data_IF_464347685669
#
_entry.id   IF_464347685669
#
_cell.length_a   1.000
_cell.length_b   1.000
_cell.length_c   1.000
_cell.angle_alpha   90.00
_cell.angle_beta   90.00
_cell.angle_gamma   90.00
#
_symmetry.space_group_name_H-M   'P 1'
#
loop_
_entity.id
_entity.type
_entity.pdbx_description
1 polymer ?
#
# COMPACT_ATOMS: atom_id res chain seq x y z
N UNK A 1 -9.33 -9.65 8.67
CA UNK A 1 -10.57 -9.96 8.24
C UNK A 1 -10.23 -9.95 6.85
N UNK A 2 -10.51 -11.18 6.11
CA UNK A 2 -10.61 -10.65 4.64
C UNK A 2 -11.39 -10.33 3.91
N UNK A 3 -11.79 -9.49 3.28
CA UNK A 3 -12.79 -8.76 2.49
C UNK A 3 -12.87 -9.89 1.25
N UNK A 4 -14.00 -10.34 0.91
CA UNK A 4 -13.99 -11.09 -0.78
C UNK A 4 -15.05 -11.22 -1.08
N UNK A 5 -15.75 -11.47 -2.34
CA UNK A 5 -16.11 -11.89 -2.92
C UNK A 5 -16.58 -13.17 -3.29
N UNK A 6 -15.18 -13.87 -3.61
CA UNK A 6 -14.91 -15.11 -4.34
C UNK A 6 -15.30 -16.20 -3.22
N UNK A 7 -15.78 -17.40 -3.20
CA UNK A 7 -16.28 -18.23 -2.26
C UNK A 7 -14.64 -19.14 -2.39
N UNK A 8 -14.13 -19.06 -2.86
CA UNK A 8 -12.81 -19.93 -3.05
C UNK A 8 -12.00 -19.13 -1.95
N UNK A 9 -11.65 -17.62 -2.31
CA UNK A 9 -10.82 -17.05 -1.55
C UNK A 9 -11.28 -17.12 0.12
N UNK A 10 -12.52 -17.04 0.67
CA UNK A 10 -12.61 -17.11 1.50
C UNK A 10 -12.19 -18.28 2.35
N UNK A 11 -12.80 -19.69 1.33
CA UNK A 11 -12.33 -20.73 2.27
C UNK A 11 -10.87 -20.79 2.32
N UNK A 12 -9.86 -20.51 1.62
CA UNK A 12 -8.49 -20.20 1.66
C UNK A 12 -8.02 -19.33 2.87
N UNK A 13 -8.39 -18.38 3.10
CA UNK A 13 -8.33 -17.50 4.31
C UNK A 13 -9.23 -18.20 5.40
N UNK A 14 -9.85 -18.66 5.68
CA UNK A 14 -10.71 -19.29 6.92
C UNK A 14 -9.64 -20.21 7.31
N UNK A 15 -9.72 -21.53 6.39
CA UNK A 15 -8.17 -22.24 6.71
C UNK A 15 -6.90 -21.86 7.02
N UNK A 16 -6.40 -20.66 6.57
CA UNK A 16 -4.92 -20.10 7.20
C UNK A 16 -5.30 -19.39 8.59
N UNK A 17 -6.68 -19.57 8.86
CA UNK A 17 -6.75 -18.94 10.19
C UNK A 17 -7.36 -17.40 10.79
N UNK A 18 -7.94 -16.97 9.09
CA UNK A 18 -8.12 -15.37 8.69
C UNK A 18 -9.80 -15.42 8.74
N UNK A 19 -10.23 -14.41 9.77
CA UNK A 19 -11.95 -14.21 9.44
C UNK A 19 -12.26 -14.21 8.44
N UNK A 20 -13.49 -14.11 7.52
CA UNK A 20 -14.16 -13.69 6.69
C UNK A 20 -15.60 -13.86 7.09
N UNK A 21 -16.11 -12.75 8.21
CA UNK A 21 -17.55 -12.21 8.77
C UNK A 21 -18.33 -11.98 7.86
N UNK A 22 -18.35 -11.99 6.68
CA UNK A 22 -19.06 -10.86 5.28
C UNK A 22 -18.53 -11.47 4.31
N UNK A 23 -19.30 -12.09 2.99
CA UNK A 23 -19.18 -11.60 1.90
C UNK A 23 -19.01 -10.43 1.05
N UNK A 24 -18.22 -9.68 0.46
CA UNK A 24 -18.00 -8.69 0.27
C UNK A 24 -19.43 -8.25 -0.99
N UNK A 25 -20.10 -7.36 -1.52
CA UNK A 25 -20.98 -7.22 -2.43
C UNK A 25 -20.25 -7.49 -3.74
N UNK A 26 -20.57 -7.78 -4.88
CA UNK A 26 -20.74 -7.75 -6.16
C UNK A 26 -19.73 -6.26 -6.80
N UNK A 27 -20.73 -5.33 -6.72
CA UNK A 27 -20.64 -3.88 -6.89
C UNK A 27 -19.62 -3.34 -6.38
N UNK A 28 -18.78 -4.19 -4.96
CA UNK A 28 -17.56 -3.62 -4.37
C UNK A 28 -16.47 -4.37 -5.26
N UNK A 29 -16.67 -5.12 -6.36
CA UNK A 29 -15.35 -6.01 -6.24
C UNK A 29 -15.45 -6.03 -7.78
N UNK A 30 -15.28 -4.92 -8.38
CA UNK A 30 -15.21 -4.44 -10.49
C UNK A 30 -14.14 -3.83 -10.00
N UNK A 31 -13.03 -4.07 -11.67
CA UNK A 31 -11.85 -3.50 -11.34
C UNK A 31 -11.70 -2.29 -11.13
N UNK A 32 -12.93 -0.86 -11.09
CA UNK A 32 -12.73 0.81 -10.96
C UNK A 32 -12.90 0.34 -9.35
N UNK A 33 -13.29 -0.34 -8.62
CA UNK A 33 -13.77 0.19 -7.52
C UNK A 33 -12.43 0.33 -6.57
N UNK A 34 -12.61 2.06 -5.89
CA UNK A 34 -11.51 2.45 -5.18
C UNK A 34 -11.74 1.42 -4.17
N UNK A 35 -10.61 0.64 -3.70
CA UNK A 35 -10.35 0.15 -2.24
C UNK A 35 -10.20 0.97 -0.78
N UNK A 36 -10.74 2.34 -1.29
CA UNK A 36 -11.37 2.84 0.18
C UNK A 36 -13.01 2.57 0.43
N UNK A 37 -13.44 2.11 -0.66
CA UNK A 37 -15.17 2.04 -0.31
C UNK A 37 -15.33 0.36 -0.14
N UNK A 38 -14.34 -0.71 -0.16
CA UNK A 38 -13.97 -1.85 -0.03
C UNK A 38 -13.40 -1.98 1.38
N UNK A 39 -12.83 -1.02 2.12
CA UNK A 39 -12.55 -1.08 3.52
C UNK A 39 -13.54 -0.36 4.36
N UNK A 40 -14.32 0.77 3.91
CA UNK A 40 -15.33 1.47 4.70
C UNK A 40 -16.48 0.50 5.21
N UNK A 41 -16.63 0.12 4.06
CA UNK A 41 -17.43 -1.54 3.94
C UNK A 41 -17.35 -2.53 4.97
N UNK A 42 -16.49 -2.64 5.13
CA UNK A 42 -15.37 -3.25 6.25
C UNK A 42 -16.02 -3.11 7.21
N UNK A 43 -15.44 -1.74 7.94
CA UNK A 43 -15.64 -1.05 8.87
C UNK A 43 -16.87 -1.15 9.65
N UNK A 44 -17.94 -0.95 8.50
CA UNK A 44 -19.56 -0.78 9.03
C UNK A 44 -20.00 -1.88 9.12
N UNK A 45 -19.32 -3.33 8.14
CA UNK A 45 -19.96 -4.13 9.13
C UNK A 45 -19.34 -4.49 10.30
N UNK A 46 -18.25 -4.58 11.15
CA UNK A 46 -17.66 -4.77 11.76
C UNK A 46 -18.46 -3.92 13.47
N UNK A 47 -18.16 -2.79 13.11
CA UNK A 47 -19.29 -1.46 13.79
C UNK A 47 -20.81 -2.29 14.22
N UNK A 48 -21.32 -2.71 12.50
CA UNK A 48 -22.65 -3.38 13.13
C UNK A 48 -22.52 -4.83 13.68
N UNK A 49 -21.34 -5.48 13.90
CA UNK A 49 -21.21 -6.57 14.96
C UNK A 49 -21.01 -6.32 16.40
N UNK A 50 -20.73 -4.94 16.72
CA UNK A 50 -20.48 -4.32 17.60
C UNK A 50 -18.95 -4.55 18.26
N UNK A 51 -18.14 -4.57 17.06
CA UNK A 51 -16.63 -4.54 16.73
C UNK A 51 -15.63 -2.84 16.15
N UNK A 52 -15.25 -1.84 17.28
CA UNK A 52 -14.83 -0.76 16.85
C UNK A 52 -13.46 -1.28 16.80
N UNK A 53 -12.94 -0.12 15.85
CA UNK A 53 -11.46 -0.21 15.74
C UNK A 53 -11.10 1.52 15.59
N UNK A 54 -9.90 1.42 16.11
CA UNK A 54 -9.07 2.90 16.12
C UNK A 54 -8.50 3.43 14.92
N UNK A 55 -7.99 2.50 13.94
CA UNK A 55 -7.35 2.07 12.49
C UNK A 55 -7.35 1.02 11.97
N UNK A 56 -7.17 1.05 10.98
CA UNK A 56 -6.91 0.31 9.68
C UNK A 56 -5.96 0.00 9.56
N UNK A 57 -5.21 -1.38 9.31
CA UNK A 57 -4.36 -1.85 8.81
C UNK A 57 -4.56 -2.43 7.20
N UNK A 58 -4.20 -1.87 6.23
CA UNK A 58 -4.70 -2.68 4.75
C UNK A 58 -3.67 -3.14 4.39
N UNK A 59 -3.45 -4.89 4.02
CA UNK A 59 -2.23 -5.55 3.43
C UNK A 59 -3.31 -5.91 2.33
N UNK A 60 -2.13 -5.48 1.02
CA UNK A 60 -2.61 -6.10 -0.42
C UNK A 60 -1.91 -7.41 -0.60
N UNK A 61 -2.97 -8.30 -0.93
CA UNK A 61 -2.50 -9.55 -1.16
C UNK A 61 -1.26 -9.88 -2.12
N UNK A 62 -1.36 -8.77 -3.50
CA UNK A 62 -0.32 -8.97 -3.96
C UNK A 62 1.12 -8.20 -4.09
N UNK A 63 1.24 -8.26 -2.48
CA UNK A 63 2.95 -7.67 -1.80
C UNK A 63 2.89 -8.76 -1.32
N UNK A 64 3.51 -10.58 -1.21
CA UNK A 64 2.61 -11.41 -0.99
C UNK A 64 4.27 -11.58 0.42
N UNK A 65 5.04 -10.73 0.35
CA UNK A 65 6.39 -10.76 1.16
C UNK A 65 6.70 -9.31 2.22
N UNK A 66 6.51 -9.74 3.06
CA UNK A 66 6.79 -8.83 4.52
C UNK A 66 7.52 -9.36 5.43
N UNK A 67 9.09 -8.96 5.58
CA UNK A 67 9.33 -9.32 6.69
C UNK A 67 8.96 -9.27 7.93
N UNK A 68 9.02 -10.29 9.01
CA UNK A 68 8.67 -10.60 9.91
C UNK A 68 9.12 -9.31 11.12
N UNK A 69 8.06 -8.51 11.87
CA UNK A 69 7.98 -8.39 12.77
C UNK A 69 7.69 -6.33 11.71
N UNK A 70 7.63 -6.25 10.52
CA UNK A 70 7.31 -5.28 9.57
C UNK A 70 6.39 -4.44 9.95
N UNK A 71 5.01 -5.33 10.19
CA UNK A 71 4.00 -4.96 10.38
C UNK A 71 3.63 -4.11 11.94
N UNK A 72 4.35 -4.65 12.95
CA UNK A 72 4.39 -4.31 14.18
C UNK A 72 5.25 -3.01 14.25
N UNK A 73 6.61 -2.76 13.69
CA UNK A 73 7.25 -1.80 13.50
C UNK A 73 6.29 -0.67 12.92
N UNK A 74 5.64 -0.91 11.95
CA UNK A 74 4.75 0.28 11.01
C UNK A 74 3.52 0.76 12.29
N UNK A 75 3.02 -0.51 12.86
CA UNK A 75 2.08 0.05 13.84
C UNK A 75 2.48 0.94 15.23
N UNK A 76 3.96 0.61 15.46
CA UNK A 76 4.45 1.62 16.59
C UNK A 76 4.75 2.93 16.16
N UNK A 77 5.42 2.84 14.90
CA UNK A 77 5.89 4.47 13.75
C UNK A 77 4.49 5.24 13.76
N UNK A 78 3.55 4.66 13.45
CA UNK A 78 1.88 5.08 13.12
C UNK A 78 1.85 5.87 14.36
N UNK A 79 1.90 5.04 15.76
CA UNK A 79 1.13 5.86 16.97
C UNK A 79 2.56 6.72 17.57
N UNK A 80 3.81 6.58 17.39
CA UNK A 80 4.70 7.19 17.50
C UNK A 80 4.76 9.10 17.05
N UNK A 81 4.39 8.81 15.71
CA UNK A 81 4.22 9.72 14.75
C UNK A 81 3.11 10.21 15.09
N UNK A 82 1.89 9.91 15.50
CA UNK A 82 0.66 10.54 15.68
C UNK A 82 -0.05 11.07 14.54
N UNK A 83 0.24 10.37 13.23
CA UNK A 83 0.20 10.75 11.74
C UNK A 83 -1.65 10.09 11.68
N UNK A 84 -2.55 10.65 10.66
CA UNK A 84 -3.83 10.51 10.08
C UNK A 84 -3.49 9.56 9.43
N UNK A 85 -2.28 8.91 8.82
CA UNK A 85 -1.86 7.76 7.47
C UNK A 85 -0.40 7.66 8.02
N UNK A 86 -0.18 6.07 7.82
CA UNK A 86 1.31 5.58 7.18
C UNK A 86 1.34 4.84 6.05
N UNK A 87 1.87 5.05 4.79
CA UNK A 87 2.44 4.07 4.57
C UNK A 87 3.84 3.33 4.06
N UNK A 88 3.85 2.05 3.76
CA UNK A 88 5.16 1.50 3.52
C UNK A 88 5.17 2.19 2.36
N UNK A 89 6.78 2.40 2.34
CA UNK A 89 7.52 2.84 1.07
C UNK A 89 8.86 2.39 0.30
N UNK A 90 9.30 2.62 -0.94
CA UNK A 90 10.14 2.20 -0.88
C UNK A 90 11.29 3.81 -2.00
N UNK A 91 12.70 3.54 -1.23
CA UNK A 91 13.85 4.68 -1.83
C UNK A 91 13.28 4.41 -3.81
N UNK A 92 12.94 5.67 -3.88
CA UNK A 92 12.71 6.04 -5.70
C UNK A 92 14.01 6.18 -6.32
N UNK A 93 14.64 5.04 -7.15
CA UNK A 93 16.00 5.20 -7.66
C UNK A 93 15.99 6.61 -8.26
N UNK A 94 17.32 7.00 -7.64
CA UNK A 94 17.43 8.44 -8.47
C UNK A 94 17.48 8.94 -9.73
N UNK A 95 17.86 7.96 -10.74
CA UNK A 95 17.30 8.68 -12.59
C UNK A 95 15.84 8.74 -12.60
N UNK A 96 14.71 8.14 -11.31
CA UNK A 96 13.64 8.51 -11.73
C UNK A 96 13.04 9.50 -10.55
N UNK A 97 13.65 10.68 -9.36
CA UNK A 97 13.90 11.52 -8.66
C UNK A 97 12.75 12.56 -9.40
N UNK A 98 11.57 12.97 -9.08
CA UNK A 98 10.44 13.70 -9.37
C UNK A 98 11.26 14.85 -9.93
N UNK A 99 12.31 15.46 -9.47
CA UNK A 99 13.10 16.86 -9.83
C UNK A 99 13.44 16.66 -10.93
N UNK A 100 13.76 15.42 -11.61
CA UNK A 100 14.46 14.89 -12.79
C UNK A 100 13.44 14.63 -14.07
N UNK A 101 12.34 14.07 -13.55
CA UNK A 101 10.78 13.69 -14.52
C UNK A 101 10.57 15.44 -15.12
N UNK A 102 9.90 15.12 -16.59
CA UNK A 102 9.41 16.15 -17.12
C UNK A 102 7.86 15.49 -17.50
N UNK A 103 7.03 16.68 -17.62
CA UNK A 103 5.97 16.24 -17.98
C UNK A 103 5.94 17.43 -19.37
N UNK A 104 4.35 16.74 -20.11
CA UNK A 104 4.09 17.52 -21.56
C UNK A 104 3.68 19.30 -21.28
N UNK A 105 4.08 20.56 -21.64
CA UNK A 105 3.58 21.34 -21.49
C UNK A 105 3.27 21.61 -22.53
N UNK A 106 2.04 22.11 -23.17
CA UNK A 106 1.75 22.05 -25.09
C UNK A 106 2.29 21.68 -25.64
N UNK A 107 2.44 21.77 -27.07
CA UNK A 107 2.38 20.54 -28.43
C UNK A 107 4.28 19.89 -28.25
N UNK A 108 5.07 20.65 -27.83
CA UNK A 108 6.11 20.40 -27.98
C UNK A 108 7.33 20.86 -26.97
N UNK A 109 7.03 21.09 -26.26
CA UNK A 109 7.71 21.59 -24.48
C UNK A 109 7.52 20.50 -23.55
N UNK A 110 8.50 20.52 -22.61
CA UNK A 110 8.63 20.22 -21.17
C UNK A 110 8.63 20.66 -20.21
N UNK A 111 7.71 20.36 -18.98
CA UNK A 111 8.69 21.31 -17.73
C UNK A 111 8.73 20.11 -16.65
N UNK A 112 9.48 21.07 -15.69
CA UNK A 112 9.87 19.74 -14.23
C UNK A 112 8.24 19.05 -13.62
N UNK A 113 8.02 18.13 -13.58
CA UNK A 113 6.76 17.02 -12.99
C UNK A 113 6.74 17.97 -11.93
N UNK A 114 7.72 18.65 -10.70
CA UNK A 114 7.47 19.43 -9.70
C UNK A 114 7.13 20.52 -9.47
N UNK A 115 7.15 21.23 -10.76
CA UNK A 115 6.89 22.74 -11.07
C UNK A 115 7.64 23.26 -10.87
N UNK A 116 9.23 23.63 -10.23
CA UNK A 116 10.05 24.32 -10.16
C UNK A 116 10.77 24.84 -11.71
N UNK A 117 11.07 25.94 -11.87
CA UNK A 117 11.53 26.41 -13.17
C UNK A 117 13.18 26.10 -12.87
N UNK A 118 13.95 26.14 -11.86
CA UNK A 118 15.60 25.36 -11.54
C UNK A 118 15.86 24.26 -11.91
N UNK A 119 16.71 23.65 -12.04
CA UNK A 119 16.43 22.49 -12.75
C UNK A 119 17.79 21.62 -11.51
N UNK A 120 17.42 20.67 -10.29
CA UNK A 120 18.95 20.31 -9.70
C UNK A 120 19.91 19.65 -11.02
N UNK A 121 21.18 20.01 -10.93
CA UNK A 121 21.82 19.24 -12.39
C UNK A 121 22.83 17.81 -11.78
N UNK A 122 22.73 17.57 -10.32
CA UNK A 122 24.04 17.30 -10.03
C UNK A 122 22.61 16.18 -9.36
N UNK A 123 23.19 14.83 -9.21
CA UNK A 123 22.44 13.63 -8.77
C UNK A 123 22.71 13.47 -7.76
N UNK A 124 23.93 13.80 -7.31
CA UNK A 124 23.95 14.02 -5.67
C UNK A 124 23.12 14.70 -4.69
N UNK A 125 22.54 16.09 -4.94
CA UNK A 125 21.93 17.16 -4.16
C UNK A 125 20.54 16.87 -4.82
N UNK A 126 20.25 15.45 -5.81
CA UNK A 126 18.56 15.54 -5.45
C UNK A 126 18.21 15.10 -3.82
N UNK A 127 17.07 15.33 -3.74
CA UNK A 127 16.42 15.07 -2.17
C UNK A 127 15.90 13.45 -2.74
N UNK A 128 16.05 12.77 -1.12
CA UNK A 128 15.49 11.59 -1.15
C UNK A 128 14.13 11.76 -1.93
N UNK A 129 13.66 10.79 -2.44
CA UNK A 129 12.06 10.21 -3.23
C UNK A 129 11.45 9.53 -3.00
N UNK A 130 10.52 8.74 -2.72
CA UNK A 130 9.83 7.96 -2.09
C UNK A 130 8.47 7.36 -2.88
N UNK A 131 8.57 6.18 -3.30
CA UNK A 131 7.09 5.64 -4.07
C UNK A 131 6.44 4.74 -2.91
N UNK A 132 4.75 4.31 -3.14
CA UNK A 132 4.21 3.62 -2.09
C UNK A 132 4.66 2.43 -3.27
N UNK A 133 4.69 0.97 -1.99
CA UNK A 133 4.98 -0.21 -2.11
C UNK A 133 3.61 -0.91 -2.31
N UNK A 134 2.87 -0.71 -2.12
CA UNK A 134 1.58 -1.32 -2.06
C UNK A 134 1.32 -2.17 -0.59
N UNK A 135 2.65 -2.12 0.47
CA UNK A 135 2.76 -3.47 1.13
C UNK A 135 1.95 -3.18 2.57
N UNK A 136 1.41 -2.03 2.69
CA UNK A 136 0.97 -1.67 4.03
C UNK A 136 0.77 -0.12 4.31
N UNK A 137 -0.67 0.30 4.56
CA UNK A 137 -1.50 1.31 4.52
C UNK A 137 -1.73 1.08 5.79
N UNK A 138 -1.80 2.24 7.03
CA UNK A 138 -1.96 2.74 8.38
C UNK A 138 -2.93 3.40 8.10
N UNK A 139 -4.16 3.85 8.48
CA UNK A 139 -5.20 4.63 8.49
C UNK A 139 -6.06 4.65 9.36
N UNK A 140 -5.99 6.04 10.31
CA UNK A 140 -7.27 6.14 10.72
C UNK A 140 -8.99 5.66 10.62
N UNK A 141 -9.80 5.38 10.75
CA UNK A 141 -11.19 4.54 10.98
C UNK A 141 -11.54 5.81 10.47
N UNK A 142 -11.75 6.83 11.42
CA UNK A 142 -12.05 8.32 10.54
C UNK A 142 -11.70 9.06 9.05
N UNK A 143 -10.58 8.94 8.91
CA UNK A 143 -9.82 9.44 7.70
C UNK A 143 -10.43 8.44 6.83
N UNK A 144 -10.98 7.08 6.88
CA UNK A 144 -11.93 6.32 5.45
C UNK A 144 -13.09 6.88 5.44
N UNK A 145 -13.89 6.67 6.92
CA UNK A 145 -15.24 6.57 6.60
C UNK A 145 -15.72 8.06 6.98
N UNK A 146 -15.18 8.92 7.33
CA UNK A 146 -15.38 10.34 7.48
C UNK A 146 -15.22 11.25 6.09
N UNK A 147 -13.70 10.87 5.45
CA UNK A 147 -13.43 11.15 4.16
C UNK A 147 -13.46 10.36 2.97
N UNK A 148 -13.71 9.14 2.86
CA UNK A 148 -13.25 8.57 1.84
C UNK A 148 -12.02 8.35 1.52
N UNK A 149 -11.10 9.00 2.16
CA UNK A 149 -9.67 8.29 2.31
C UNK A 149 -8.64 7.26 2.50
N UNK A 150 -7.82 6.97 2.06
CA UNK A 150 -6.59 5.55 2.92
C UNK A 150 -5.39 6.71 3.32
N UNK A 151 -5.52 8.01 2.83
CA UNK A 151 -4.24 9.21 3.22
C UNK A 151 -4.63 10.44 4.15
N UNK A 152 -4.41 10.54 5.13
CA UNK A 152 -4.66 12.28 5.69
C UNK A 152 -4.16 12.94 5.86
N UNK A 153 -3.92 14.20 6.26
CA UNK A 153 -3.48 15.13 6.30
C UNK A 153 -2.51 15.27 6.64
N UNK A 154 -1.97 14.22 7.68
CA UNK A 154 -0.94 13.83 7.91
C UNK A 154 -0.11 12.84 7.27
N UNK A 155 0.65 12.31 6.90
CA UNK A 155 1.05 10.92 6.14
C UNK A 155 2.56 10.24 6.81
N UNK A 156 2.48 9.71 7.88
CA UNK A 156 3.89 9.19 7.98
C UNK A 156 4.31 7.39 7.16
N UNK A 157 5.84 7.65 7.06
CA UNK A 157 5.96 6.22 6.42
C UNK A 157 6.67 5.12 7.06
N UNK A 158 7.05 3.96 6.53
CA UNK A 158 8.23 3.08 6.83
C UNK A 158 8.82 2.44 5.72
N UNK A 159 10.17 2.71 5.74
CA UNK A 159 10.70 2.29 4.66
C UNK A 159 10.91 0.23 4.61
N UNK A 160 10.49 -0.15 3.75
CA UNK A 160 10.60 -1.92 3.22
C UNK A 160 11.92 -1.73 2.67
N UNK A 161 12.04 -3.29 2.96
CA UNK A 161 13.21 -3.84 2.27
C UNK A 161 13.41 -4.17 0.42
N UNK A 162 13.52 -3.31 -0.16
CA UNK A 162 13.25 -3.93 -1.44
C UNK A 162 13.99 -5.63 -2.15
N UNK A 163 14.39 -6.18 -1.23
CA UNK A 163 15.06 -7.66 -1.60
C UNK A 163 13.46 -7.94 -1.63
N UNK A 164 12.76 -7.91 -0.70
CA UNK A 164 11.63 -8.69 -0.94
C UNK A 164 10.42 -8.16 -1.09
N UNK A 165 10.72 -6.78 -1.90
CA UNK A 165 9.32 -6.28 -2.70
C UNK A 165 9.32 -7.13 -4.34
N UNK A 166 7.80 -7.19 -3.96
CA UNK A 166 7.33 -7.65 -5.39
C UNK A 166 5.74 -7.25 -5.16
N UNK A 167 5.40 -6.47 -6.45
CA UNK A 167 3.70 -6.32 -6.18
C UNK A 167 3.17 -7.09 -7.84
N UNK A 168 2.15 -8.39 -7.39
CA UNK A 168 2.18 -9.16 -8.52
C UNK A 168 0.94 -8.82 -9.40
N UNK A 169 0.86 -8.19 -10.74
CA UNK A 169 0.11 -7.30 -11.66
C UNK A 169 0.51 -8.33 -12.94
N UNK A 170 1.45 -8.96 -12.89
CA UNK A 170 1.48 -9.94 -13.99
C UNK A 170 2.26 -11.26 -13.72
N UNK A 171 2.52 -12.01 -15.05
CA UNK A 171 2.89 -13.18 -14.90
C UNK A 171 4.97 -13.27 -14.68
N UNK A 172 5.25 -12.08 -14.81
CA UNK A 172 6.32 -11.91 -14.46
C UNK A 172 7.07 -11.14 -13.01
N UNK A 173 6.31 -11.14 -12.47
CA UNK A 173 5.76 -11.04 -11.50
C UNK A 173 5.90 -11.92 -10.31
N UNK A 174 4.74 -12.57 -11.16
CA UNK A 174 4.90 -13.91 -10.24
C UNK A 174 6.32 -14.51 -10.31
N UNK A 175 7.01 -14.67 -11.60
CA UNK A 175 8.53 -15.60 -11.62
C UNK A 175 9.14 -14.69 -10.75
N UNK A 176 9.20 -13.27 -10.53
CA UNK A 176 9.90 -12.93 -9.89
C UNK A 176 9.50 -13.04 -8.14
N UNK A 177 8.13 -13.22 -7.54
CA UNK A 177 7.64 -13.73 -6.43
C UNK A 177 8.53 -15.17 -6.76
N UNK A 178 8.12 -16.10 -7.26
CA UNK A 178 9.40 -17.23 -7.13
C UNK A 178 10.64 -17.65 -6.68
N UNK A 179 10.94 -16.70 -7.43
CA UNK A 179 12.92 -16.02 -6.84
C UNK A 179 13.28 -16.01 -5.90
N UNK A 180 12.26 -15.12 -5.54
CA UNK A 180 12.00 -14.46 -4.06
C UNK A 180 12.23 -15.70 -2.72
N UNK A 181 10.92 -16.40 -3.25
CA UNK A 181 10.06 -17.04 -2.25
C UNK A 181 11.76 -18.30 -1.95
N UNK A 182 12.18 -18.49 -3.04
CA UNK A 182 13.17 -19.19 -3.39
C UNK A 182 14.61 -19.32 -2.47
N UNK A 183 14.77 -17.80 -2.61
CA UNK A 183 15.99 -17.38 -1.54
C UNK A 183 15.73 -17.54 -0.23
N UNK A 184 14.25 -17.52 -0.05
CA UNK A 184 13.63 -17.20 1.64
C UNK A 184 14.07 -18.71 2.30
N UNK A 185 13.10 -19.54 1.60
CA UNK A 185 12.74 -20.68 1.87
C UNK A 185 14.08 -21.95 1.25
N UNK A 186 15.29 -21.73 0.92
CA UNK A 186 16.46 -22.35 0.79
C UNK A 186 17.46 -21.98 1.92
N UNK A 187 17.47 -20.29 2.44
CA UNK A 187 18.35 -20.25 3.27
C UNK A 187 18.38 -21.14 4.58
N UNK A 188 17.85 -21.93 5.20
CA UNK A 188 17.62 -22.56 6.23
C UNK A 188 18.55 -23.75 6.02
#
# INVERSE_FOLDING_TARGET
>A
VVSTDSPDIARIAEKAGAEVPFMRPAHLALDNTPTVEVAAHAIDLLHEAGRDYDAVCLLQPTCPFRVNGFIDQAIDRFMEYGSDSLISVLLLPEQYNPHWVFERYGENFLKLATGESDIISRRQDLPPAFYRDGSVYLTLTEVITGRGSLYGDSIGYIVSDKKYHVNIDTPEDWLLAEKIAGKLFTEE
#
